data_IF_685649581826
#
_entry.id   IF_685649581826
#
_cell.length_a   1.000
_cell.length_b   1.000
_cell.length_c   1.000
_cell.angle_alpha   90.00
_cell.angle_beta   90.00
_cell.angle_gamma   90.00
#
_symmetry.space_group_name_H-M   'P 1'
#
loop_
_entity.id
_entity.type
_entity.pdbx_description
1 polymer ?
#
# COMPACT_ATOMS: atom_id res chain seq x y z
N UNK A 1 -1.68 -4.40 -20.70
CA UNK A 1 -0.53 -5.45 -21.49
C UNK A 1 -0.32 -5.93 -20.12
N UNK A 2 0.63 -5.35 -19.25
CA UNK A 2 1.10 -6.31 -17.90
C UNK A 2 0.06 -7.19 -17.19
N UNK A 3 -1.19 -6.48 -17.02
CA UNK A 3 -2.52 -7.19 -15.96
C UNK A 3 -2.65 -8.73 -16.58
N UNK A 4 -2.74 -8.20 -17.85
CA UNK A 4 -3.35 -9.50 -18.66
C UNK A 4 -2.36 -10.39 -18.99
N UNK A 5 -1.05 -10.42 -19.33
CA UNK A 5 -0.09 -11.17 -19.10
C UNK A 5 -0.20 -12.07 -17.55
N UNK A 6 0.17 -11.15 -16.67
CA UNK A 6 0.03 -11.87 -14.84
C UNK A 6 -1.48 -12.74 -15.04
N UNK A 7 -2.70 -12.02 -15.21
CA UNK A 7 -3.81 -12.95 -15.08
C UNK A 7 -3.75 -14.34 -16.31
N UNK A 8 -3.56 -13.77 -17.22
CA UNK A 8 -3.41 -15.26 -18.11
C UNK A 8 -2.63 -16.43 -17.50
N UNK A 9 -0.86 -16.03 -17.33
CA UNK A 9 -0.61 -16.70 -16.70
C UNK A 9 -1.29 -17.32 -15.23
N UNK A 10 -2.00 -16.91 -14.31
CA UNK A 10 -2.71 -17.48 -13.35
C UNK A 10 -4.03 -17.91 -13.77
N UNK A 11 -4.62 -17.75 -14.53
CA UNK A 11 -5.82 -18.65 -15.27
C UNK A 11 -5.26 -20.07 -15.86
N UNK A 12 -4.37 -20.10 -16.24
CA UNK A 12 -3.69 -21.34 -16.85
C UNK A 12 -2.62 -21.90 -15.46
N UNK A 13 -2.02 -21.51 -14.68
CA UNK A 13 -1.72 -22.35 -13.60
C UNK A 13 -2.74 -22.94 -12.39
N UNK A 14 -3.70 -21.93 -12.55
CA UNK A 14 -5.06 -22.63 -11.75
C UNK A 14 -6.47 -22.69 -12.28
N UNK A 15 -6.63 -24.09 -13.22
CA UNK A 15 -7.75 -24.16 -14.08
C UNK A 15 -8.86 -24.13 -13.33
N UNK A 16 -8.84 -24.29 -12.02
CA UNK A 16 -9.94 -24.60 -10.65
C UNK A 16 -9.97 -23.60 -9.45
N UNK A 17 -11.23 -23.69 -8.93
CA UNK A 17 -11.32 -22.80 -7.48
C UNK A 17 -11.11 -21.33 -7.82
N UNK A 18 -11.60 -20.67 -6.77
CA UNK A 18 -11.04 -19.47 -6.88
C UNK A 18 -9.78 -19.22 -6.68
N UNK A 19 -9.41 -17.21 -7.47
CA UNK A 19 -7.49 -17.37 -7.48
C UNK A 19 -7.36 -16.39 -5.99
N UNK A 20 -6.22 -17.00 -5.44
CA UNK A 20 -6.30 -15.84 -4.30
C UNK A 20 -4.99 -15.17 -4.20
N UNK A 21 -5.36 -13.51 -4.16
CA UNK A 21 -4.01 -12.62 -4.52
C UNK A 21 -4.07 -12.18 -2.64
N UNK A 22 -2.82 -11.61 -2.18
CA UNK A 22 -2.85 -11.22 -1.30
C UNK A 22 -1.45 -10.35 -0.81
N UNK A 23 -1.99 -9.17 -0.50
CA UNK A 23 -0.76 -8.31 -0.52
C UNK A 23 -0.45 -8.28 1.37
N UNK A 24 0.69 -7.33 1.83
CA UNK A 24 1.00 -7.51 3.55
C UNK A 24 1.77 -6.52 3.72
N UNK A 25 1.54 -6.19 5.11
CA UNK A 25 2.34 -5.24 5.43
C UNK A 25 1.97 -4.82 7.03
N UNK A 26 3.61 -4.64 7.55
CA UNK A 26 3.72 -4.65 9.16
C UNK A 26 3.12 -3.36 9.45
N UNK A 27 1.82 -2.72 10.41
CA UNK A 27 1.47 -2.10 10.98
C UNK A 27 2.08 -1.11 11.42
N UNK A 28 3.57 -0.95 11.57
CA UNK A 28 4.19 -0.15 12.10
C UNK A 28 4.62 1.46 12.08
N UNK A 29 4.16 1.77 11.18
CA UNK A 29 3.65 3.57 11.11
C UNK A 29 2.42 3.90 9.93
N UNK A 30 2.18 4.94 9.70
CA UNK A 30 1.36 5.75 8.89
C UNK A 30 1.64 5.10 7.09
N UNK A 31 -0.05 4.52 6.71
CA UNK A 31 0.03 4.23 5.67
C UNK A 31 0.20 5.06 4.48
N UNK A 32 1.13 4.99 3.83
CA UNK A 32 1.16 6.20 2.38
C UNK A 32 1.29 5.61 1.18
N UNK A 33 1.68 6.21 0.25
CA UNK A 33 1.31 5.88 -1.45
C UNK A 33 2.07 5.42 -1.99
N UNK A 34 3.63 4.30 -1.03
CA UNK A 34 3.97 3.60 -1.63
C UNK A 34 3.82 2.28 -0.58
N UNK A 35 2.48 1.82 0.58
CA UNK A 35 1.66 1.13 0.89
C UNK A 35 0.87 0.59 0.09
N UNK A 36 0.10 1.86 -0.81
CA UNK A 36 -1.11 2.03 -1.59
C UNK A 36 -0.65 0.79 -2.90
N UNK A 37 0.41 1.13 -3.22
CA UNK A 37 0.75 0.60 -4.64
C UNK A 37 1.06 -0.77 -4.73
N UNK A 38 1.17 -1.15 -3.43
CA UNK A 38 1.16 -2.88 -2.96
C UNK A 38 -0.56 -3.45 -2.97
N UNK A 39 -1.05 -2.53 -2.28
CA UNK A 39 -2.19 -2.73 -2.42
C UNK A 39 -3.61 -2.97 -3.53
N UNK A 40 -2.97 -1.88 -3.81
CA UNK A 40 -3.90 -1.33 -5.46
C UNK A 40 -3.45 -2.41 -6.37
N UNK A 41 -1.87 -2.74 -6.66
CA UNK A 41 -1.43 -3.72 -7.24
C UNK A 41 -2.36 -5.10 -7.24
N UNK A 42 -2.14 -5.60 -5.91
CA UNK A 42 -3.12 -6.73 -5.28
C UNK A 42 -4.40 -6.95 -5.97
N UNK A 43 -5.22 -5.61 -5.86
CA UNK A 43 -6.36 -5.42 -6.16
C UNK A 43 -6.66 -5.72 -7.25
N UNK A 44 -6.28 -4.65 -8.62
CA UNK A 44 -6.41 -4.87 -9.97
C UNK A 44 -6.08 -6.34 -10.15
N UNK A 45 -5.38 -6.98 -9.82
CA UNK A 45 -5.39 -8.39 -10.10
C UNK A 45 -6.24 -8.95 -10.37
N UNK A 46 -6.49 -9.17 -8.72
CA UNK A 46 -8.15 -9.75 -8.18
C UNK A 46 -9.32 -9.66 -9.25
N UNK A 47 -9.19 -7.92 -9.36
CA UNK A 47 -10.12 -7.46 -10.07
C UNK A 47 -10.59 -7.38 -11.31
N UNK A 48 -8.99 -8.00 -12.35
CA UNK A 48 -9.38 -8.31 -13.62
C UNK A 48 -9.52 -10.17 -13.62
N UNK A 49 -8.84 -10.77 -12.59
CA UNK A 49 -9.40 -12.15 -12.31
C UNK A 49 -11.18 -12.58 -12.29
N UNK A 50 -11.83 -11.74 -11.92
CA UNK A 50 -12.99 -11.16 -11.27
C UNK A 50 -13.94 -10.99 -12.37
N UNK A 51 -13.45 -9.45 -13.74
CA UNK A 51 -13.55 -9.63 -15.09
C UNK A 51 -13.73 -10.29 -15.65
N UNK A 52 -12.86 -11.58 -15.37
CA UNK A 52 -12.89 -12.80 -16.71
C UNK A 52 -13.81 -14.14 -16.05
N UNK A 53 -14.97 -13.65 -15.41
CA UNK A 53 -15.29 -14.66 -15.28
C UNK A 53 -15.08 -16.16 -13.80
N UNK A 54 -13.97 -15.53 -13.36
CA UNK A 54 -13.39 -16.44 -12.26
C UNK A 54 -13.57 -15.90 -10.80
N UNK A 55 -13.74 -16.30 -10.34
CA UNK A 55 -13.47 -15.82 -8.58
C UNK A 55 -12.14 -15.56 -8.28
N UNK A 56 -11.79 -14.52 -7.31
CA UNK A 56 -11.11 -14.06 -6.82
C UNK A 56 -10.60 -13.50 -5.74
N UNK A 57 -10.19 -13.65 -5.00
CA UNK A 57 -10.14 -13.27 -3.09
C UNK A 57 -9.38 -12.05 -3.48
N UNK A 58 -8.96 -10.53 -2.57
CA UNK A 58 -7.50 -10.12 -2.48
C UNK A 58 -7.66 -10.03 -0.57
N UNK A 59 -6.30 -10.73 -0.20
CA UNK A 59 -6.56 -11.39 0.93
C UNK A 59 -5.30 -9.79 1.81
N UNK A 60 -5.58 -8.60 2.51
CA UNK A 60 -4.46 -8.29 2.82
C UNK A 60 -3.99 -8.11 4.41
N UNK A 61 -2.66 -9.29 4.52
CA UNK A 61 -2.03 -9.45 5.71
C UNK A 61 -1.81 -8.37 6.16
N UNK A 62 -2.10 -7.86 7.44
CA UNK A 62 -1.90 -7.32 8.31
C UNK A 62 -1.16 -8.09 9.46
N UNK A 63 0.69 -7.64 9.73
CA UNK A 63 1.60 -8.22 10.17
C UNK A 63 1.71 -7.77 11.58
N UNK A 64 0.36 -7.56 12.74
CA UNK A 64 0.37 -6.58 14.12
C UNK A 64 1.30 -7.43 15.47
N UNK A 65 1.35 -8.83 14.87
CA UNK A 65 2.01 -9.32 15.88
C UNK A 65 3.69 -9.20 15.60
N UNK A 66 3.67 -8.97 14.61
CA UNK A 66 5.84 -8.15 14.49
C UNK A 66 5.84 -7.01 15.67
N UNK A 67 6.93 -7.27 15.88
CA UNK A 67 7.46 -6.54 16.96
C UNK A 67 8.09 -4.80 16.61
N UNK A 68 7.41 -4.10 17.57
CA UNK A 68 7.65 -2.72 17.52
C UNK A 68 9.28 -2.52 17.89
N UNK A 69 9.85 -2.05 16.45
CA UNK A 69 11.02 -2.28 16.54
C UNK A 69 11.95 -0.73 16.88
N UNK A 70 10.83 0.34 16.48
CA UNK A 70 11.43 1.78 16.69
C UNK A 70 10.58 2.79 16.77
N UNK A 71 10.68 3.83 17.77
CA UNK A 71 9.83 4.89 17.78
C UNK A 71 10.15 5.60 16.63
N UNK A 72 8.76 5.72 15.83
CA UNK A 72 8.96 6.70 14.50
C UNK A 72 8.84 8.27 15.19
N UNK A 73 9.29 9.19 14.15
CA UNK A 73 9.66 10.55 15.14
C UNK A 73 8.21 11.25 15.18
N UNK A 74 6.91 10.84 14.74
CA UNK A 74 5.75 11.50 14.81
C UNK A 74 5.17 10.91 15.65
N UNK A 75 5.72 9.67 16.78
CA UNK A 75 4.80 8.80 18.49
C UNK A 75 6.11 9.75 19.30
N UNK A 76 5.43 9.87 20.36
CA UNK A 76 6.16 10.16 21.57
C UNK A 76 7.20 9.52 21.92
N UNK A 77 8.07 10.16 22.48
CA UNK A 77 9.50 9.45 22.81
C UNK A 77 9.31 8.48 23.83
N UNK A 78 7.94 8.38 24.68
CA UNK A 78 7.89 7.57 25.99
C UNK A 78 7.58 6.50 25.37
N UNK A 79 7.24 6.15 23.64
CA UNK A 79 6.88 4.81 23.99
C UNK A 79 7.87 4.07 23.69
N UNK A 80 9.48 4.23 23.38
CA UNK A 80 10.40 3.45 24.19
C UNK A 80 10.44 2.46 25.02
N UNK A 81 9.12 2.46 25.89
CA UNK A 81 9.07 1.58 26.94
C UNK A 81 8.38 0.30 26.52
N UNK A 82 7.77 0.42 25.36
CA UNK A 82 7.17 -0.80 24.51
C UNK A 82 7.94 -1.32 23.58
N UNK A 83 9.09 -0.63 23.00
CA UNK A 83 10.34 -1.61 22.11
C UNK A 83 10.02 -2.95 22.22
N UNK A 84 10.22 -3.97 21.67
CA UNK A 84 10.06 -5.26 21.83
C UNK A 84 9.34 -5.98 21.82
N UNK A 85 8.07 -5.04 22.11
CA UNK A 85 6.46 -5.88 22.12
C UNK A 85 6.00 -6.11 20.61
N UNK A 86 5.11 -7.07 20.71
CA UNK A 86 3.74 -6.97 19.15
C UNK A 86 3.59 -5.66 19.16
N UNK A 87 3.53 -5.28 17.96
CA UNK A 87 2.24 -4.35 17.53
C UNK A 87 1.12 -4.02 18.09
N UNK A 88 0.18 -5.04 18.03
CA UNK A 88 -0.90 -5.38 18.83
C UNK A 88 -0.73 -4.83 20.11
N UNK A 89 -0.15 -5.21 20.93
CA UNK A 89 0.16 -4.84 22.44
C UNK A 89 0.70 -3.70 22.31
N UNK A 90 0.88 -3.24 21.38
CA UNK A 90 1.44 -1.65 21.85
C UNK A 90 0.26 -0.47 22.50
N UNK A 91 0.03 0.55 22.89
CA UNK A 91 -1.23 1.21 23.09
C UNK A 91 -0.73 2.68 22.04
N UNK A 92 -1.97 3.15 21.34
CA UNK A 92 -2.18 3.64 20.26
C UNK A 92 -1.06 5.13 21.01
N UNK A 93 -0.44 5.69 19.93
CA UNK A 93 -0.01 7.11 20.43
C UNK A 93 -0.64 8.35 20.40
N UNK A 94 -1.97 7.98 20.13
CA UNK A 94 -2.81 9.54 20.65
C UNK A 94 -3.86 9.56 21.59
N UNK A 95 -3.45 8.30 22.80
CA UNK A 95 -4.16 8.08 24.01
C UNK A 95 -5.48 7.52 24.19
N UNK A 96 -6.03 6.83 22.69
CA UNK A 96 -7.22 6.14 22.68
C UNK A 96 -6.96 4.69 23.40
N UNK A 97 -8.09 4.25 23.59
CA UNK A 97 -8.06 2.25 23.76
C UNK A 97 -7.76 2.05 22.84
N UNK A 98 -7.46 1.90 21.35
CA UNK A 98 -6.62 1.18 20.74
C UNK A 98 -5.15 0.67 20.61
N UNK A 99 -4.82 -0.21 20.06
CA UNK A 99 -3.53 -0.83 19.78
C UNK A 99 -3.33 -0.02 18.36
N UNK A 100 -2.02 0.08 18.57
CA UNK A 100 -0.84 1.13 18.02
C UNK A 100 -1.11 -0.01 16.40
N UNK A 101 -1.89 -0.87 16.27
CA UNK A 101 -1.96 -1.25 15.09
C UNK A 101 -3.18 -0.93 14.43
N UNK A 102 -3.86 -0.86 15.13
CA UNK A 102 -5.57 -0.43 15.09
C UNK A 102 -5.21 0.94 14.58
N UNK A 103 -4.62 2.12 15.63
CA UNK A 103 -4.60 3.27 15.44
C UNK A 103 -3.98 3.47 13.61
N UNK A 104 -2.90 3.21 13.21
CA UNK A 104 -2.58 2.73 11.74
C UNK A 104 -3.18 2.32 10.92
N UNK A 105 -3.93 0.99 11.30
CA UNK A 105 -4.83 0.55 10.26
C UNK A 105 -6.35 1.67 9.82
N UNK A 106 -6.50 2.46 10.55
CA UNK A 106 -7.85 3.63 10.46
C UNK A 106 -7.59 3.86 9.06
N UNK A 107 -5.96 4.47 8.70
CA UNK A 107 -5.71 5.46 7.62
C UNK A 107 -5.87 4.37 6.39
N UNK A 108 -6.09 2.72 6.14
CA UNK A 108 -6.37 1.23 5.20
C UNK A 108 -7.41 1.54 5.27
N UNK A 109 -8.65 1.17 6.60
CA UNK A 109 -9.66 1.40 6.37
C UNK A 109 -10.45 2.37 5.51
N UNK A 110 -9.87 3.64 5.99
CA UNK A 110 -10.67 4.76 5.09
C UNK A 110 -10.10 4.95 3.81
N UNK A 111 -8.57 4.54 3.55
CA UNK A 111 -8.73 4.35 1.73
C UNK A 111 -9.40 3.24 0.73
N UNK A 112 -9.93 2.32 1.84
CA UNK A 112 -10.48 1.14 1.08
C UNK A 112 -11.72 1.22 1.28
N UNK A 113 -12.32 2.19 1.96
CA UNK A 113 -13.67 3.08 1.73
C UNK A 113 -14.19 3.89 0.87
N UNK A 114 -12.64 4.80 0.86
CA UNK A 114 -12.70 5.68 -0.55
C UNK A 114 -12.59 5.42 -1.55
N UNK A 115 -11.83 4.50 -2.00
CA UNK A 115 -11.48 3.72 -2.88
C UNK A 115 -12.68 2.51 -3.52
N UNK A 116 -13.51 2.41 -2.97
CA UNK A 116 -14.65 1.11 -2.73
C UNK A 116 -13.85 -0.21 -3.00
N UNK A 117 -12.44 -0.62 -2.17
CA UNK A 117 -11.97 -2.08 -2.07
C UNK A 117 -12.64 -3.23 -2.34
N UNK A 118 -12.50 -3.93 -2.98
CA UNK A 118 -12.95 -5.31 -2.28
C UNK A 118 -11.74 -5.97 -1.77
N UNK A 119 -11.29 -5.86 -0.34
CA UNK A 119 -10.58 -5.94 0.07
C UNK A 119 -10.55 -7.09 1.43
N UNK A 120 -10.25 -8.44 1.75
CA UNK A 120 -10.39 -9.14 3.03
C UNK A 120 -9.54 -8.96 4.22
N UNK A 121 -9.31 -7.91 5.15
CA UNK A 121 -7.99 -7.94 5.81
C UNK A 121 -8.27 -9.17 6.90
N UNK A 122 -6.76 -9.24 6.43
CA UNK A 122 -6.23 -10.58 7.58
C UNK A 122 -5.25 -10.66 8.74
N UNK A 123 -5.53 -10.31 9.94
CA UNK A 123 -4.87 -10.00 11.06
C UNK A 123 -3.78 -10.90 11.95
N UNK A 124 -2.98 -10.80 11.51
CA UNK A 124 -2.37 -12.08 11.98
C UNK A 124 -2.01 -12.49 13.87
N UNK A 125 -2.56 -11.28 14.07
CA UNK A 125 -2.44 -11.86 15.81
C UNK A 125 -3.43 -12.56 16.09
N UNK A 126 -4.56 -12.11 15.16
CA UNK A 126 -5.87 -12.92 15.77
C UNK A 126 -5.75 -14.26 15.40
N UNK A 127 -5.39 -14.80 13.57
CA UNK A 127 -4.94 -15.98 13.81
C UNK A 127 -4.06 -16.78 14.61
N UNK A 128 -3.01 -16.28 15.12
CA UNK A 128 -1.87 -17.23 15.38
C UNK A 128 -2.77 -17.28 17.25
N UNK A 129 -3.33 -16.45 17.58
CA UNK A 129 -4.12 -16.53 19.03
C UNK A 129 -5.13 -17.57 19.29
N UNK A 130 -6.16 -17.55 17.67
CA UNK A 130 -6.86 -18.65 17.43
C UNK A 130 -6.10 -19.94 17.31
N UNK A 131 -5.15 -20.47 17.45
CA UNK A 131 -4.05 -21.31 16.92
C UNK A 131 -4.29 -22.20 15.56
N UNK A 132 -4.06 -21.29 14.42
CA UNK A 132 -4.89 -21.65 13.01
C UNK A 132 -3.13 -22.02 12.45
N UNK A 133 -2.18 -21.55 13.49
CA UNK A 133 -0.81 -21.53 13.15
C UNK A 133 -0.36 -22.76 13.31
N UNK A 134 -1.57 -23.61 14.49
CA UNK A 134 -0.66 -24.62 15.05
C UNK A 134 0.51 -25.57 13.65
N UNK A 135 -0.68 -25.99 12.84
CA UNK A 135 0.16 -27.26 11.96
C UNK A 135 1.42 -26.64 11.31
N UNK A 136 1.44 -25.37 10.90
CA UNK A 136 2.55 -24.37 10.12
C UNK A 136 3.77 -24.62 11.34
N UNK A 137 3.09 -24.41 12.74
CA UNK A 137 5.06 -24.10 13.47
C UNK A 137 5.05 -25.22 13.69
N UNK A 138 4.53 -26.42 13.91
CA UNK A 138 4.67 -28.22 14.23
C UNK A 138 5.82 -28.47 12.57
N UNK A 139 5.20 -28.27 11.23
CA UNK A 139 5.43 -28.45 10.23
C UNK A 139 7.22 -27.53 10.23
N UNK A 140 6.86 -26.30 10.63
CA UNK A 140 8.57 -25.76 10.37
C UNK A 140 9.62 -26.03 11.36
N UNK A 141 8.87 -26.29 12.70
CA UNK A 141 9.95 -27.25 13.96
C UNK A 141 10.61 -28.29 13.49
N UNK A 142 9.35 -29.39 12.96
CA UNK A 142 9.74 -30.59 12.18
C UNK A 142 11.01 -30.61 11.39
N UNK A 143 10.94 -29.34 10.37
CA UNK A 143 11.63 -29.57 9.42
C UNK A 143 13.15 -28.13 9.50
N UNK A 144 13.33 -27.91 11.05
CA UNK A 144 14.62 -26.77 11.17
C UNK A 144 15.73 -27.28 10.31
N UNK A 145 16.47 -28.34 10.06
CA UNK A 145 17.47 -28.08 9.11
C UNK A 145 17.46 -27.97 8.01
N UNK A 146 15.90 -28.36 7.38
CA UNK A 146 15.76 -28.13 5.68
C UNK A 146 16.13 -26.53 6.05
N UNK A 147 15.05 -25.83 7.09
CA UNK A 147 14.61 -24.26 6.86
C UNK A 147 16.37 -23.63 7.10
N UNK A 148 17.25 -24.26 7.64
CA UNK A 148 18.30 -23.70 8.12
C UNK A 148 19.23 -24.20 6.69
N UNK A 149 19.41 -25.14 5.87
CA UNK A 149 20.08 -24.96 4.40
C UNK A 149 19.59 -24.17 3.35
N UNK A 150 18.04 -24.27 3.53
CA UNK A 150 17.47 -22.98 2.38
C UNK A 150 18.42 -21.84 2.59
N UNK A 151 18.22 -21.20 3.92
CA UNK A 151 18.21 -20.04 4.28
C UNK A 151 19.86 -19.57 4.25
N UNK A 152 20.80 -20.60 3.98
CA UNK A 152 22.29 -20.70 3.80
C UNK A 152 22.42 -20.99 2.24
N UNK A 153 22.09 -21.63 1.96
CA UNK A 153 22.12 -22.08 0.40
C UNK A 153 21.93 -21.11 -0.56
N UNK A 154 20.25 -20.42 -0.04
CA UNK A 154 19.59 -19.47 -1.23
C UNK A 154 20.73 -17.70 -1.07
N UNK A 155 20.57 -17.55 0.58
CA UNK A 155 20.69 -16.30 0.97
C UNK A 155 22.40 -15.71 1.77
N UNK A 156 22.95 -17.30 1.64
CA UNK A 156 24.30 -17.04 2.17
C UNK A 156 24.55 -16.23 3.36
N UNK A 157 23.35 -16.94 4.32
CA UNK A 157 23.31 -16.30 5.66
C UNK A 157 24.06 -17.26 6.41
N UNK A 158 24.90 -16.76 7.55
CA UNK A 158 25.41 -17.64 8.42
C UNK A 158 24.28 -17.58 9.39
N UNK A 159 24.14 -18.37 9.96
CA UNK A 159 23.36 -18.60 11.14
C UNK A 159 23.78 -19.47 12.14
N UNK A 160 23.67 -19.14 13.11
CA UNK A 160 23.80 -19.88 14.45
C UNK A 160 23.53 -20.90 14.40
N UNK A 161 24.14 -22.10 15.34
CA UNK A 161 24.23 -23.29 15.53
C UNK A 161 22.50 -23.65 16.16
N UNK A 162 22.56 -22.74 17.07
CA UNK A 162 21.18 -23.06 17.85
C UNK A 162 19.99 -22.23 17.12
N UNK A 163 20.08 -22.10 15.72
CA UNK A 163 18.87 -20.75 15.34
C UNK A 163 17.78 -21.94 15.44
N UNK A 164 16.77 -21.32 15.61
CA UNK A 164 15.04 -21.89 14.94
C UNK A 164 14.59 -20.88 14.16
N UNK A 165 13.18 -21.19 13.87
CA UNK A 165 12.22 -21.01 13.42
C UNK A 165 11.25 -19.86 13.75
N UNK A 166 11.30 -20.45 14.92
CA UNK A 166 10.27 -19.51 16.05
C UNK A 166 11.10 -18.73 16.68
N UNK A 167 10.07 -17.83 17.26
CA UNK A 167 10.04 -16.57 18.44
C UNK A 167 9.09 -17.09 19.74
N UNK A 168 9.97 -16.61 20.47
CA UNK A 168 8.44 -16.45 21.91
C UNK A 168 8.51 -14.95 22.75
N UNK A 169 7.69 -14.62 22.66
CA UNK A 169 6.54 -13.82 23.59
C UNK A 169 7.07 -13.76 24.70
N UNK A 170 8.25 -13.41 25.78
CA UNK A 170 8.46 -13.70 27.19
C UNK A 170 8.49 -12.15 27.91
N UNK A 171 7.58 -11.81 28.74
CA UNK A 171 7.11 -10.90 29.55
C UNK A 171 6.19 -9.66 28.62
N UNK A 172 5.62 -10.18 27.45
CA UNK A 172 5.32 -9.02 26.80
C UNK A 172 6.31 -9.00 25.54
N UNK A 173 7.51 -9.44 25.63
CA UNK A 173 8.73 -9.33 24.29
C UNK A 173 8.98 -9.97 23.46
N UNK A 174 8.74 -9.80 22.12
CA UNK A 174 9.48 -10.75 21.13
C UNK A 174 10.87 -11.37 21.21
N UNK A 175 11.07 -12.62 21.14
CA UNK A 175 12.54 -12.57 21.83
C UNK A 175 12.72 -14.41 20.88
N UNK A 176 14.24 -14.17 20.40
CA UNK A 176 14.58 -15.69 19.68
C UNK A 176 15.35 -15.95 21.04
N UNK A 177 14.64 -17.35 21.43
CA UNK A 177 15.28 -18.30 22.31
C UNK A 177 15.75 -19.10 21.90
N UNK A 178 16.74 -19.77 22.50
CA UNK A 178 17.04 -21.20 22.29
C UNK A 178 15.81 -22.50 22.52
N UNK A 179 15.35 -22.92 21.47
CA UNK A 179 14.59 -23.85 21.48
C UNK A 179 15.20 -25.33 21.96
N UNK A 180 14.20 -26.15 23.22
CA UNK A 180 14.72 -27.31 23.13
C UNK A 180 13.68 -28.57 22.32
N UNK A 181 12.65 -28.50 22.97
CA UNK A 181 11.52 -29.31 22.90
C UNK A 181 10.46 -29.02 22.32
N UNK A 182 9.68 -29.56 21.75
CA UNK A 182 7.89 -29.47 21.56
C UNK A 182 7.43 -30.55 22.01
N UNK A 183 6.36 -30.20 22.86
CA UNK A 183 5.11 -31.24 23.31
C UNK A 183 3.68 -30.94 22.19
N UNK A 184 3.45 -31.67 21.78
CA UNK A 184 2.02 -31.84 20.42
C UNK A 184 0.71 -31.96 21.31
N UNK A 185 0.92 -32.36 22.02
CA UNK A 185 -0.30 -32.98 22.88
C UNK A 185 -0.95 -31.65 23.80
N UNK A 186 0.17 -31.05 24.67
CA UNK A 186 0.26 -30.14 25.10
C UNK A 186 -0.15 -28.44 24.28
N UNK A 187 0.51 -28.66 22.63
CA UNK A 187 1.10 -27.63 22.15
C UNK A 187 1.69 -26.36 22.82
N UNK A 188 2.89 -26.89 23.40
CA UNK A 188 3.92 -25.96 24.01
C UNK A 188 5.35 -26.33 23.27
N UNK A 189 6.19 -25.72 23.45
CA UNK A 189 7.61 -25.42 23.32
C UNK A 189 8.15 -25.34 24.84
N UNK A 190 9.67 -26.08 24.63
CA UNK A 190 10.07 -25.49 26.01
C UNK A 190 11.22 -24.96 25.72
N UNK A 191 12.00 -23.62 26.16
CA UNK A 191 13.07 -22.80 25.77
C UNK A 191 13.69 -22.69 26.61
N UNK A 192 15.01 -21.89 26.59
CA UNK A 192 15.39 -21.81 27.64
C UNK A 192 15.38 -19.58 27.62
N UNK A 193 14.81 -19.45 28.59
CA UNK A 193 14.37 -17.68 28.77
C UNK A 193 16.03 -17.02 29.34
N UNK A 194 15.30 -15.50 29.64
CA UNK A 194 16.34 -14.86 29.26
C UNK A 194 17.53 -14.90 31.15
N UNK A 195 17.16 -15.43 32.17
CA UNK A 195 17.44 -16.25 33.13
C UNK A 195 18.52 -17.20 32.80
N UNK A 196 18.45 -18.22 31.69
CA UNK A 196 19.19 -19.51 31.64
C UNK A 196 18.56 -20.30 32.10
N UNK A 197 16.77 -20.40 32.25
CA UNK A 197 16.11 -21.02 33.00
C UNK A 197 15.30 -22.02 32.05
N UNK A 198 14.87 -23.22 32.16
CA UNK A 198 13.93 -23.77 31.30
C UNK A 198 12.47 -23.66 31.57
N UNK A 199 11.95 -22.75 30.62
CA UNK A 199 10.74 -22.21 30.59
C UNK A 199 9.65 -22.48 29.25
N UNK A 200 8.29 -22.85 29.49
CA UNK A 200 7.01 -22.87 28.32
C UNK A 200 6.71 -22.14 27.75
N UNK A 201 6.86 -22.13 26.36
CA UNK A 201 5.23 -21.36 25.74
C UNK A 201 4.31 -22.34 25.21
N UNK A 202 3.01 -21.78 24.67
CA UNK A 202 1.92 -22.16 24.08
C UNK A 202 2.35 -21.48 22.52
N UNK A 203 2.31 -22.22 21.58
CA UNK A 203 1.87 -22.05 20.23
C UNK A 203 0.69 -21.70 19.88
N UNK A 204 -0.12 -22.11 20.44
CA UNK A 204 -1.88 -22.57 19.80
C UNK A 204 -2.67 -20.93 20.10
N UNK A 205 -2.09 -19.80 21.18
CA UNK A 205 -2.20 -18.89 21.65
C UNK A 205 -1.78 -17.54 21.69
N UNK A 206 -0.56 -17.54 20.86
CA UNK A 206 0.07 -16.79 20.18
C UNK A 206 1.58 -16.55 20.85
N UNK A 207 1.66 -16.72 22.08
CA UNK A 207 3.12 -17.12 23.02
C UNK A 207 3.94 -17.47 21.77
N UNK A 208 3.92 -18.38 20.94
CA UNK A 208 5.37 -18.45 19.96
C UNK A 208 4.92 -18.15 18.77
N UNK A 209 5.49 -17.49 17.64
CA UNK A 209 5.45 -17.32 16.28
C UNK A 209 6.54 -17.45 15.27
N UNK A 210 6.06 -18.22 14.16
CA UNK A 210 7.50 -17.83 13.54
C UNK A 210 7.99 -16.86 13.02
N UNK A 211 9.46 -17.12 12.93
CA UNK A 211 10.31 -15.91 12.42
C UNK A 211 9.71 -15.36 10.56
N UNK A 212 9.73 -13.69 10.27
CA UNK A 212 9.20 -13.71 9.15
C UNK A 212 9.95 -14.32 8.42
N UNK A 213 10.61 -14.67 7.70
CA UNK A 213 11.40 -15.25 6.34
C UNK A 213 10.86 -16.99 6.69
N UNK A 214 10.64 -17.38 7.65
CA UNK A 214 9.70 -18.74 7.38
C UNK A 214 7.91 -18.35 7.67
N UNK A 215 7.27 -17.59 8.23
CA UNK A 215 5.76 -17.18 8.62
C UNK A 215 5.61 -16.43 7.14
N UNK A 216 6.84 -15.95 5.99
CA UNK A 216 5.87 -15.27 4.74
C UNK A 216 5.57 -16.71 3.91
N UNK A 217 6.43 -17.80 3.65
CA UNK A 217 6.39 -18.66 2.96
C UNK A 217 4.83 -19.73 3.98
N UNK A 218 4.86 -19.76 4.97
CA UNK A 218 4.09 -20.56 5.96
C UNK A 218 2.33 -19.93 5.56
N UNK A 219 2.22 -18.94 5.16
CA UNK A 219 1.32 -17.75 4.92
C UNK A 219 0.81 -18.63 3.69
N UNK A 220 1.78 -18.25 2.64
CA UNK A 220 1.31 -18.82 1.21
C UNK A 220 0.27 -20.13 1.23
N UNK A 221 1.31 -21.35 2.02
CA UNK A 221 0.59 -22.52 1.85
C UNK A 221 -0.69 -22.83 2.54
N UNK A 222 -0.58 -21.92 4.11
CA UNK A 222 -2.10 -21.81 5.07
C UNK A 222 -3.14 -21.21 4.06
N UNK A 223 -3.28 -20.55 3.46
CA UNK A 223 -4.04 -18.96 3.13
C UNK A 223 -4.33 -19.28 1.52
N UNK A 224 -3.78 -20.24 0.86
CA UNK A 224 -3.52 -20.70 -0.57
C UNK A 224 -3.50 -19.80 -1.32
N UNK A 225 -1.87 -18.92 -0.95
CA UNK A 225 -2.06 -17.50 -2.18
C UNK A 225 -1.43 -17.77 -3.60
N UNK A 226 -1.49 -17.13 -4.90
CA UNK A 226 -1.43 -17.91 -5.73
C UNK A 226 -1.06 -17.03 -6.68
N UNK A 227 -1.09 -15.52 -6.55
CA UNK A 227 -0.03 -14.23 -6.39
C UNK A 227 0.00 -13.34 -5.38
N UNK A 228 1.28 -12.53 -5.37
CA UNK A 228 1.41 -11.76 -4.19
C UNK A 228 2.62 -10.45 -5.17
N UNK A 229 2.05 -9.38 -4.87
CA UNK A 229 2.81 -8.22 -5.30
C UNK A 229 3.87 -8.09 -3.79
N UNK A 230 4.78 -7.56 -3.93
CA UNK A 230 6.15 -6.84 -3.14
C UNK A 230 6.77 -6.54 -3.34
N UNK A 231 7.65 -5.85 -2.90
CA UNK A 231 8.71 -4.34 -3.42
C UNK A 231 10.27 -5.34 -3.68
N UNK A 232 10.36 -4.69 -4.54
CA UNK A 232 11.52 -5.36 -5.52
C UNK A 232 12.86 -6.25 -4.96
N UNK A 233 12.87 -4.97 -3.58
CA UNK A 233 14.46 -5.66 -2.32
C UNK A 233 13.72 -7.07 -1.94
N UNK A 234 12.64 -7.78 -2.34
CA UNK A 234 12.48 -9.08 -2.00
C UNK A 234 12.70 -9.58 -2.61
N UNK A 235 12.98 -9.46 -4.39
CA UNK A 235 12.73 -10.33 -5.44
C UNK A 235 13.92 -10.20 -5.80
N UNK A 236 15.03 -9.60 -4.91
CA UNK A 236 16.59 -9.56 -5.49
C UNK A 236 17.01 -11.08 -5.21
N UNK A 237 18.42 -11.65 -6.17
CA UNK A 237 18.46 -12.87 -6.27
C UNK A 237 19.11 -13.32 -4.25
N UNK A 238 18.66 -14.39 -4.47
CA UNK A 238 18.82 -15.09 -2.69
C UNK A 238 18.17 -14.28 -2.19
N UNK A 239 16.86 -13.09 -2.53
CA UNK A 239 16.48 -12.69 -1.20
C UNK A 239 15.11 -13.41 -0.65
N UNK A 240 14.32 -12.70 -0.27
CA UNK A 240 13.04 -13.04 0.37
C UNK A 240 12.49 -14.17 -0.12
N UNK A 241 11.98 -13.74 -1.29
CA UNK A 241 10.93 -14.33 -2.16
C UNK A 241 11.85 -15.88 -2.61
N UNK A 242 13.12 -15.50 -3.26
CA UNK A 242 13.77 -16.91 -3.42
C UNK A 242 13.99 -18.02 -2.05
N UNK A 243 14.07 -17.71 -1.20
CA UNK A 243 14.34 -18.41 0.26
C UNK A 243 12.88 -18.86 0.35
N UNK A 244 11.73 -17.96 0.60
CA UNK A 244 10.32 -18.49 0.69
C UNK A 244 9.72 -19.52 0.17
N UNK A 245 10.41 -19.26 -1.53
CA UNK A 245 9.61 -19.85 -2.60
C UNK A 245 10.43 -21.70 -2.60
N UNK A 246 11.91 -21.69 -1.92
CA UNK A 246 11.95 -23.01 -1.73
C UNK A 246 11.63 -23.47 -0.63
N UNK A 247 11.38 -22.48 0.84
CA UNK A 247 10.37 -23.08 2.14
C UNK A 247 9.24 -23.79 1.71
N UNK A 248 8.46 -23.05 1.21
CA UNK A 248 7.15 -23.47 1.06
C UNK A 248 7.16 -24.80 0.03
N UNK A 249 7.83 -25.06 -1.17
CA UNK A 249 7.83 -26.19 -2.07
C UNK A 249 8.56 -27.54 -0.83
N UNK A 250 9.69 -27.09 -0.03
CA UNK A 250 10.46 -28.24 0.43
C UNK A 250 9.84 -28.58 2.08
N UNK A 251 9.36 -27.72 2.80
CA UNK A 251 8.61 -27.68 4.19
C UNK A 251 7.51 -27.36 3.67
N UNK A 252 6.39 -26.85 3.26
CA UNK A 252 5.23 -27.09 3.35
C UNK A 252 4.81 -27.47 2.63
N UNK A 253 5.33 -28.15 1.09
CA UNK A 253 4.54 -28.97 0.28
C UNK A 253 3.51 -28.18 -0.73
N UNK A 254 3.59 -26.81 -1.01
CA UNK A 254 2.88 -26.04 -1.38
C UNK A 254 3.24 -25.22 -2.88
N UNK A 255 3.43 -24.69 -4.10
CA UNK A 255 3.44 -24.22 -4.71
C UNK A 255 3.91 -22.38 -4.04
N UNK A 256 5.09 -21.30 -4.46
CA UNK A 256 4.94 -20.39 -4.34
C UNK A 256 3.69 -19.47 -5.55
N UNK A 257 3.40 -18.59 -4.74
CA UNK A 257 3.05 -17.67 -5.41
C UNK A 257 3.38 -16.56 -6.89
N UNK A 258 2.37 -16.98 -7.42
CA UNK A 258 3.21 -15.75 -9.03
C UNK A 258 4.02 -14.66 -8.86
N UNK A 259 4.90 -14.04 -8.25
CA UNK A 259 5.67 -13.08 -8.15
C UNK A 259 5.09 -11.81 -8.95
N UNK A 260 4.97 -10.71 -8.30
CA UNK A 260 5.06 -9.39 -8.84
C UNK A 260 5.63 -8.38 -7.98
N UNK A 261 7.04 -8.46 -8.47
CA UNK A 261 7.71 -7.41 -7.97
C UNK A 261 7.15 -5.82 -7.90
N UNK A 262 7.22 -4.79 -7.33
CA UNK A 262 7.04 -3.50 -7.71
C UNK A 262 8.05 -2.57 -7.26
N UNK A 263 8.22 -1.69 -8.10
CA UNK A 263 9.22 -0.34 -8.03
C UNK A 263 8.50 0.34 -6.86
N UNK A 264 9.81 0.91 -6.27
CA UNK A 264 8.94 2.04 -5.38
C UNK A 264 8.82 3.33 -5.48
N UNK A 265 8.14 4.00 -4.89
CA UNK A 265 7.74 5.52 -5.55
C UNK A 265 8.44 6.34 -4.58
N UNK A 266 9.26 7.26 -5.67
CA UNK A 266 10.00 8.47 -5.71
C UNK A 266 9.36 9.76 -4.94
N UNK A 267 9.64 10.41 -4.73
CA UNK A 267 9.13 12.31 -5.08
C UNK A 267 9.76 12.78 -6.02
N UNK A 268 9.53 13.98 -6.70
CA UNK A 268 10.44 14.40 -7.91
C UNK A 268 11.72 14.72 -7.15
N UNK A 269 12.45 14.90 -8.19
CA UNK A 269 13.69 15.59 -7.65
C UNK A 269 14.44 14.70 -6.63
N UNK A 270 13.91 13.89 -5.68
CA UNK A 270 14.78 13.04 -4.89
C UNK A 270 15.00 11.72 -5.42
N UNK A 271 16.10 11.04 -4.93
CA UNK A 271 16.65 9.54 -5.42
C UNK A 271 16.37 8.89 -4.45
N UNK A 272 16.22 9.07 -3.25
CA UNK A 272 15.30 8.28 -2.34
C UNK A 272 13.78 7.98 -2.51
N UNK A 273 13.68 6.79 -1.87
CA UNK A 273 12.24 6.11 -1.54
C UNK A 273 11.15 7.19 -0.49
N UNK A 274 10.33 7.15 -0.75
CA UNK A 274 9.24 7.65 0.23
C UNK A 274 9.65 6.78 1.78
N UNK A 275 9.63 7.44 2.59
CA UNK A 275 9.79 6.51 3.64
C UNK A 275 8.82 6.81 5.05
N UNK A 276 8.89 6.16 5.55
CA UNK A 276 8.37 6.06 7.48
C UNK A 276 9.12 7.08 8.06
N UNK A 277 10.27 6.63 7.86
CA UNK A 277 11.76 6.79 9.01
C UNK A 277 12.51 8.23 8.21
N UNK A 278 11.93 8.67 7.12
CA UNK A 278 12.45 9.55 6.72
C UNK A 278 11.40 11.24 6.69
N UNK A 279 10.03 10.81 7.22
CA UNK A 279 8.96 11.79 7.59
C UNK A 279 9.15 12.72 6.25
N UNK A 280 9.33 11.84 5.02
CA UNK A 280 8.94 12.63 3.48
C UNK A 280 7.44 11.70 2.86
N UNK A 281 6.64 11.15 3.54
CA UNK A 281 5.57 10.57 3.21
C UNK A 281 4.66 11.01 3.34
N UNK A 282 3.50 11.22 2.15
CA UNK A 282 2.34 11.41 2.21
C UNK A 282 1.27 9.95 2.74
N UNK A 283 0.48 10.49 3.23
CA UNK A 283 -0.19 9.48 4.46
C UNK A 283 -1.48 9.00 2.92
N UNK A 284 -1.96 7.75 3.11
CA UNK A 284 -3.21 7.50 2.13
C UNK A 284 -4.19 8.71 2.12
N UNK A 285 -4.59 8.90 3.53
CA UNK A 285 -5.93 9.76 3.66
C UNK A 285 -5.03 11.18 3.63
N UNK A 286 -4.05 11.84 3.53
CA UNK A 286 -3.68 12.92 2.90
C UNK A 286 -4.07 12.90 1.78
N UNK A 287 -3.18 12.61 1.12
CA UNK A 287 -3.29 11.70 -0.48
C UNK A 287 -4.88 11.58 -1.14
N UNK A 288 -5.71 11.12 -0.79
CA UNK A 288 -6.96 11.27 -0.91
C UNK A 288 -7.69 12.03 -0.78
N UNK A 289 -7.38 13.57 -0.20
CA UNK A 289 -7.89 14.99 -0.34
C UNK A 289 -7.22 15.66 -1.24
N UNK A 290 -6.30 15.44 -2.46
CA UNK A 290 -6.00 16.31 -3.42
C UNK A 290 -5.97 15.05 -4.88
N UNK A 291 -5.93 13.78 -4.66
CA UNK A 291 -6.26 12.66 -5.70
C UNK A 291 -7.26 12.07 -5.06
N UNK A 292 -8.38 12.28 -6.40
CA UNK A 292 -9.56 11.44 -6.35
C UNK A 292 -9.38 9.99 -6.68
N UNK A 293 -10.08 8.96 -6.18
CA UNK A 293 -9.69 7.42 -6.63
C UNK A 293 -9.54 7.12 -7.85
N UNK A 294 -9.91 7.52 -8.99
CA UNK A 294 -9.88 7.42 -10.23
C UNK A 294 -8.09 7.90 -10.78
N UNK A 295 -7.73 9.39 -10.51
CA UNK A 295 -6.23 9.23 -10.20
C UNK A 295 -5.36 8.67 -9.85
N UNK A 296 -5.90 8.39 -8.22
CA UNK A 296 -4.72 7.24 -7.77
C UNK A 296 -4.69 6.05 -8.64
N UNK A 297 -5.44 5.42 -9.12
CA UNK A 297 -5.61 3.98 -10.19
C UNK A 297 -4.90 4.56 -10.60
N UNK A 298 -5.00 5.63 -11.49
CA UNK A 298 -4.38 6.05 -13.27
C UNK A 298 -2.77 6.10 -12.64
N UNK A 299 -2.77 7.19 -11.91
CA UNK A 299 -1.04 6.76 -11.27
C UNK A 299 -0.59 5.67 -11.20
N UNK A 300 -1.43 4.50 -10.82
CA UNK A 300 -0.60 3.59 -10.65
C UNK A 300 -0.79 2.12 -11.78
N UNK A 301 -1.82 2.58 -12.37
CA UNK A 301 -1.94 1.48 -13.26
C UNK A 301 -1.39 1.89 -14.46
N UNK A 302 -1.39 3.17 -15.44
CA UNK A 302 -0.65 3.39 -16.04
C UNK A 302 0.66 2.69 -16.56
N UNK A 303 1.54 2.52 -15.47
CA UNK A 303 3.09 1.64 -16.19
C UNK A 303 3.21 0.16 -15.22
N UNK A 304 3.63 -0.62 -16.09
CA UNK A 304 3.93 -1.83 -15.45
C UNK A 304 4.45 -1.61 -13.77
N UNK A 305 4.03 -2.38 -13.18
CA UNK A 305 4.64 -3.09 -11.48
C UNK A 305 6.34 -2.61 -11.29
N UNK A 306 6.89 -2.79 -12.54
CA UNK A 306 8.23 -2.95 -12.55
C UNK A 306 9.01 -1.85 -12.36
N UNK A 307 7.81 -0.72 -13.14
CA UNK A 307 8.70 0.90 -14.27
C UNK A 307 8.81 1.38 -12.55
N UNK A 308 10.07 2.77 -12.36
CA UNK A 308 9.91 3.28 -11.51
C UNK A 308 9.18 4.54 -11.46
N UNK A 309 8.18 5.37 -10.46
CA UNK A 309 7.08 5.90 -10.09
C UNK A 309 7.64 7.26 -9.47
N UNK A 310 6.98 8.17 -10.15
CA UNK A 310 7.35 9.68 -9.23
C UNK A 310 6.22 10.34 -8.87
N UNK A 311 6.00 10.82 -7.55
CA UNK A 311 5.22 11.49 -7.38
C UNK A 311 5.74 13.09 -7.41
N UNK A 312 4.62 13.88 -7.57
CA UNK A 312 5.29 15.31 -7.13
C UNK A 312 3.76 16.72 -6.85
N UNK A 313 3.77 17.03 -6.39
CA UNK A 313 2.71 18.11 -5.57
C UNK A 313 2.56 19.24 -7.01
N UNK A 314 3.24 19.41 -7.65
CA UNK A 314 3.70 20.75 -8.61
C UNK A 314 2.90 20.13 -9.65
N UNK A 315 3.66 20.71 -10.97
CA UNK A 315 3.20 20.39 -12.44
C UNK A 315 2.47 18.71 -13.01
N UNK A 316 3.88 17.72 -11.89
CA UNK A 316 3.40 16.53 -12.44
C UNK A 316 2.22 16.31 -11.76
N UNK A 317 1.44 16.74 -10.41
CA UNK A 317 0.06 16.34 -10.01
C UNK A 317 -0.68 17.07 -11.49
N UNK A 318 -0.31 18.14 -11.99
CA UNK A 318 -1.20 18.77 -13.21
C UNK A 318 -1.40 18.03 -13.97
N UNK A 319 -0.20 17.63 -14.38
CA UNK A 319 -0.23 16.76 -15.89
C UNK A 319 -0.79 15.38 -15.67
N UNK A 320 -0.46 14.76 -14.93
CA UNK A 320 -1.50 13.16 -14.04
C UNK A 320 -3.08 13.37 -14.67
N UNK A 321 -3.56 14.34 -14.04
CA UNK A 321 -4.83 14.80 -14.44
C UNK A 321 -5.41 14.89 -15.90
N UNK A 322 -4.27 16.03 -16.25
CA UNK A 322 -4.71 16.69 -17.97
C UNK A 322 -4.53 15.06 -18.60
N UNK A 323 -3.63 14.33 -18.59
CA UNK A 323 -3.29 12.76 -19.29
C UNK A 323 -4.81 11.91 -19.07
N UNK A 324 -5.28 12.01 -17.99
CA UNK A 324 -6.46 11.42 -17.80
C UNK A 324 -7.56 11.91 -18.07
N UNK A 325 -7.78 13.27 -18.05
CA UNK A 325 -8.66 14.29 -18.89
C UNK A 325 -8.72 13.80 -20.15
N UNK A 326 -7.94 14.14 -21.16
CA UNK A 326 -7.17 13.61 -22.52
C UNK A 326 -7.83 12.33 -22.77
N UNK A 327 -6.94 11.27 -21.53
CA UNK A 327 -7.22 10.34 -22.17
C UNK A 327 -9.13 9.53 -22.33
N UNK A 328 -9.92 10.38 -21.51
CA UNK A 328 -11.40 10.23 -21.41
C UNK A 328 -11.78 10.62 -22.61
N UNK A 329 -11.74 11.97 -23.01
CA UNK A 329 -12.00 12.46 -24.29
C UNK A 329 -11.45 12.00 -25.95
N UNK A 330 -10.29 11.22 -25.79
CA UNK A 330 -9.77 10.86 -26.84
C UNK A 330 -11.23 9.98 -27.54
N UNK A 331 -10.98 10.51 -28.88
CA UNK A 331 -12.05 9.79 -29.99
C UNK A 331 -12.15 8.13 -30.08
N UNK A 332 -11.03 8.21 -30.43
CA UNK A 332 -10.67 6.63 -30.98
C UNK A 332 -9.52 5.95 -29.95
N UNK A 333 -10.08 5.59 -28.92
CA UNK A 333 -9.28 4.89 -27.69
C UNK A 333 -9.32 3.33 -28.21
N UNK A 334 -7.89 3.16 -27.91
CA UNK A 334 -7.24 1.55 -28.32
C UNK A 334 -8.10 0.40 -27.01
N UNK A 335 -7.93 -0.63 -27.54
CA UNK A 335 -8.90 -1.68 -26.16
C UNK A 335 -7.57 -1.55 -25.13
N UNK A 336 -6.66 -1.02 -24.71
CA UNK A 336 -5.83 -0.78 -23.81
C UNK A 336 -6.20 0.63 -23.05
N UNK A 337 -7.09 1.32 -23.69
CA UNK A 337 -6.89 3.05 -23.19
C UNK A 337 -8.59 2.26 -22.74
N UNK A 338 -9.63 1.64 -22.96
CA UNK A 338 -10.99 0.80 -22.28
C UNK A 338 -11.08 0.68 -21.31
N UNK A 339 -9.30 -0.41 -21.85
CA UNK A 339 -8.93 -1.22 -20.12
C UNK A 339 -8.98 -0.69 -19.03
N UNK A 340 -7.85 0.55 -19.41
CA UNK A 340 -7.34 1.44 -18.34
C UNK A 340 -8.53 2.47 -17.44
N UNK A 341 -9.42 3.12 -18.88
CA UNK A 341 -10.48 3.51 -18.16
C UNK A 341 -11.80 3.03 -17.46
N UNK A 342 -11.46 1.77 -18.14
CA UNK A 342 -12.78 0.65 -16.94
C UNK A 342 -12.16 0.72 -15.60
N UNK A 343 -10.60 0.03 -15.63
CA UNK A 343 -10.45 -0.60 -13.91
C UNK A 343 -10.26 1.26 -13.59
N UNK A 344 -9.81 2.12 -13.76
CA UNK A 344 -9.73 3.71 -13.08
C UNK A 344 -10.64 4.00 -12.54
N UNK A 345 -12.34 3.52 -12.94
CA UNK A 345 -13.29 4.43 -12.92
C UNK A 345 -14.19 3.29 -12.61
N UNK A 346 -14.05 1.46 -12.89
CA UNK A 346 -15.61 0.68 -12.53
C UNK A 346 -16.11 0.71 -10.93
N UNK A 347 -15.24 0.60 -9.74
CA UNK A 347 -16.21 0.89 -8.58
C UNK A 347 -16.21 2.08 -7.77
N UNK A 348 -16.17 3.43 -9.28
CA UNK A 348 -16.44 4.59 -8.37
C UNK A 348 -17.75 4.86 -8.90
N UNK A 349 -18.75 5.09 -7.87
CA UNK A 349 -19.81 5.70 -7.90
C UNK A 349 -20.24 7.11 -8.61
N UNK A 350 -19.29 8.06 -8.27
CA UNK A 350 -19.33 9.25 -8.98
C UNK A 350 -17.77 9.89 -9.42
N UNK A 351 -17.44 9.95 -10.20
CA UNK A 351 -16.75 10.59 -10.86
C UNK A 351 -16.08 12.08 -10.44
N UNK A 352 -15.14 12.26 -10.52
CA UNK A 352 -14.62 13.80 -10.06
C UNK A 352 -13.59 14.50 -11.01
N UNK A 353 -13.29 13.64 -12.05
CA UNK A 353 -12.06 14.30 -13.13
C UNK A 353 -13.32 14.39 -14.27
N UNK A 354 -13.31 15.75 -15.15
CA UNK A 354 -14.12 16.07 -16.15
C UNK A 354 -13.01 15.83 -17.37
N UNK A 355 -13.56 16.21 -18.29
CA UNK A 355 -12.60 16.16 -19.86
C UNK A 355 -12.37 17.36 -20.20
N UNK A 356 -12.62 18.36 -19.30
CA UNK A 356 -11.61 19.69 -18.80
C UNK A 356 -10.12 19.28 -18.28
N UNK A 357 -9.26 20.00 -19.06
CA UNK A 357 -7.52 20.21 -18.42
C UNK A 357 -7.52 20.52 -17.18
N UNK A 358 -7.31 20.14 -16.12
CA UNK A 358 -7.48 20.07 -14.49
C UNK A 358 -6.54 21.69 -14.59
N UNK A 359 -5.32 21.66 -15.43
CA UNK A 359 -4.10 22.82 -15.72
C UNK A 359 -5.02 24.22 -16.22
N UNK A 360 -6.35 24.23 -16.77
CA UNK A 360 -7.16 25.10 -16.98
C UNK A 360 -8.41 25.12 -15.95
N UNK A 361 -9.13 24.51 -15.28
CA UNK A 361 -9.86 24.36 -14.08
C UNK A 361 -8.67 24.94 -12.94
N UNK A 362 -7.69 24.88 -12.61
CA UNK A 362 -7.12 25.35 -11.56
C UNK A 362 -6.81 26.94 -12.17
N UNK A 363 -6.75 27.35 -13.68
CA UNK A 363 -6.15 28.41 -13.97
C UNK A 363 -7.06 29.53 -13.48
N UNK A 364 -8.19 29.22 -13.96
CA UNK A 364 -9.43 29.32 -14.10
C UNK A 364 -10.25 29.92 -12.72
N UNK A 365 -9.98 28.61 -11.82
CA UNK A 365 -10.67 28.57 -10.71
C UNK A 365 -10.14 29.96 -9.57
N UNK A 366 -8.61 29.85 -9.83
CA UNK A 366 -8.00 31.10 -8.97
C UNK A 366 -8.49 32.55 -9.41
N UNK A 367 -8.75 32.49 -10.93
CA UNK A 367 -9.11 33.74 -11.91
C UNK A 367 -10.56 34.13 -11.78
N UNK A 368 -11.18 33.32 -11.22
CA UNK A 368 -13.02 33.41 -10.24
C UNK A 368 -12.77 34.00 -9.44
N UNK A 369 -11.32 33.80 -8.28
CA UNK A 369 -11.94 34.73 -6.96
C UNK A 369 -12.21 33.37 -6.42
N UNK A 370 -11.99 31.84 -6.63
CA UNK A 370 -12.72 30.40 -6.14
C UNK A 370 -13.90 30.91 -5.88
N UNK A 371 -14.43 31.08 -6.58
CA UNK A 371 -15.61 31.29 -6.86
C UNK A 371 -16.47 29.74 -8.07
N UNK A 372 -16.73 28.93 -6.91
CA UNK A 372 -17.38 27.66 -8.44
C UNK A 372 -18.49 28.04 -9.14
N UNK A 373 -19.21 28.73 -8.85
CA UNK A 373 -20.13 29.38 -10.18
C UNK A 373 -19.72 30.18 -11.04
N UNK A 374 -18.92 31.01 -10.70
CA UNK A 374 -18.08 32.08 -11.85
C UNK A 374 -17.60 31.24 -12.47
N UNK A 375 -16.33 30.50 -12.00
CA UNK A 375 -15.83 29.52 -12.42
C UNK A 375 -16.30 28.63 -13.44
N UNK A 376 -17.65 27.92 -13.21
CA UNK A 376 -18.51 27.43 -14.21
C UNK A 376 -18.76 28.46 -15.45
N UNK A 377 -19.19 29.34 -15.18
CA UNK A 377 -20.03 30.66 -15.83
C UNK A 377 -18.59 31.17 -17.01
N UNK A 378 -17.46 30.93 -16.66
CA UNK A 378 -16.48 31.59 -17.49
C UNK A 378 -15.77 30.14 -18.19
N UNK A 379 -15.66 28.75 -17.65
CA UNK A 379 -15.71 27.55 -18.58
C UNK A 379 -16.71 27.42 -19.79
N UNK A 380 -18.17 27.82 -19.20
CA UNK A 380 -19.16 27.84 -20.20
C UNK A 380 -18.68 29.21 -21.61
N UNK A 381 -17.90 29.90 -21.35
CA UNK A 381 -17.79 30.65 -22.55
C UNK A 381 -16.52 30.52 -22.80
N UNK A 382 -15.77 29.41 -22.90
CA UNK A 382 -14.38 28.76 -23.55
C UNK A 382 -14.91 27.82 -23.98
N UNK A 383 -13.75 26.95 -25.30
CA UNK A 383 -13.75 26.04 -26.11
C UNK A 383 -14.63 25.02 -25.33
N UNK A 384 -14.49 24.52 -24.19
CA UNK A 384 -14.89 23.78 -22.85
C UNK A 384 -16.45 23.71 -23.17
N UNK A 385 -17.30 24.91 -23.30
CA UNK A 385 -18.79 25.36 -23.14
C UNK A 385 -19.70 23.95 -23.37
N UNK A 386 -19.18 23.50 -24.05
CA UNK A 386 -20.26 22.25 -23.41
C UNK A 386 -20.02 21.03 -22.93
N UNK A 387 -18.70 20.86 -22.59
CA UNK A 387 -17.98 19.76 -21.64
C UNK A 387 -19.02 20.87 -20.20
N UNK A 388 -18.92 21.99 -19.98
CA UNK A 388 -19.20 22.44 -18.54
C UNK A 388 -20.52 22.55 -18.14
N UNK A 389 -21.31 22.06 -19.66
CA UNK A 389 -22.63 21.99 -19.01
C UNK A 389 -23.20 20.60 -18.98
N UNK A 390 -22.63 19.83 -19.61
CA UNK A 390 -22.95 18.50 -19.61
C UNK A 390 -22.28 17.43 -18.04
N UNK A 391 -21.03 18.25 -17.99
CA UNK A 391 -20.53 17.83 -16.70
C UNK A 391 -20.07 18.16 -15.59
N UNK A 392 -21.34 19.49 -15.57
CA UNK A 392 -21.00 20.65 -14.24
C UNK A 392 -21.15 20.34 -13.00
N UNK A 393 -21.60 19.29 -12.91
CA UNK A 393 -21.37 18.33 -11.45
C UNK A 393 -20.41 17.74 -11.30
N UNK A 394 -19.19 17.39 -12.01
CA UNK A 394 -18.18 16.03 -11.94
C UNK A 394 -17.40 17.60 -11.94
N UNK A 395 -17.60 18.98 -12.68
CA UNK A 395 -16.18 19.81 -12.36
C UNK A 395 -16.45 20.00 -11.24
N UNK A 396 -17.88 20.71 -10.20
CA UNK A 396 -17.84 21.27 -9.15
C UNK A 396 -16.79 20.29 -7.88
N UNK A 397 -17.21 19.06 -8.14
CA UNK A 397 -16.56 17.74 -7.50
C UNK A 397 -14.73 18.21 -7.72
N UNK A 398 -14.06 18.31 -8.67
CA UNK A 398 -12.96 18.28 -9.17
C UNK A 398 -12.52 19.81 -8.46
N UNK A 399 -13.48 21.02 -8.65
CA UNK A 399 -13.24 22.08 -7.98
C UNK A 399 -12.51 22.11 -6.82
N UNK A 400 -13.40 21.03 -5.76
CA UNK A 400 -13.11 20.69 -4.25
C UNK A 400 -11.93 20.50 -4.12
N UNK A 401 -11.31 19.33 -5.20
CA UNK A 401 -9.98 18.51 -5.29
C UNK A 401 -8.97 19.74 -5.27
N UNK A 402 -9.14 20.54 -6.28
CA UNK A 402 -8.33 22.05 -6.78
C UNK A 402 -8.28 22.90 -5.28
N UNK A 403 -9.44 23.60 -4.63
CA UNK A 403 -9.25 24.30 -3.43
C UNK A 403 -8.27 23.31 -2.21
N UNK A 404 -8.55 21.83 -2.00
CA UNK A 404 -7.65 21.51 -0.95
C UNK A 404 -6.32 21.56 -1.57
N UNK A 405 -6.09 21.13 -2.90
CA UNK A 405 -4.81 21.04 -3.22
C UNK A 405 -4.12 22.48 -3.28
N UNK A 406 -4.90 23.61 -3.89
CA UNK A 406 -4.19 25.16 -3.80
C UNK A 406 -3.80 25.46 -2.54
N UNK A 407 -4.83 25.16 -1.19
CA UNK A 407 -4.50 25.43 0.20
C UNK A 407 -3.65 24.90 0.91
N UNK A 408 -2.86 23.56 0.61
CA UNK A 408 -2.20 22.89 1.46
C UNK A 408 -0.74 22.35 1.06
N UNK A 409 -0.70 21.97 -0.58
CA UNK A 409 0.36 21.44 -1.61
C UNK A 409 0.86 21.88 -2.45
N UNK A 410 0.50 23.00 -3.31
CA UNK A 410 0.23 23.61 -4.26
C UNK A 410 1.58 24.39 -3.73
N UNK A 411 2.34 24.46 -5.09
CA UNK A 411 3.83 25.26 -4.68
C UNK A 411 3.25 26.74 -5.01
N UNK A 412 4.38 27.47 -4.63
CA UNK A 412 3.46 28.94 -4.49
C UNK A 412 3.81 29.97 -5.72
N UNK A 413 4.76 29.00 -6.37
CA UNK A 413 4.90 29.47 -7.87
C UNK A 413 3.84 29.52 -8.91
N UNK A 414 2.31 28.33 -8.20
CA UNK A 414 1.29 27.52 -8.89
C UNK A 414 0.13 28.52 -8.51
N UNK A 415 0.70 29.56 -7.27
CA UNK A 415 -0.77 30.77 -6.53
C UNK A 415 -0.44 31.71 -7.66
N UNK A 416 -1.65 31.99 -7.68
CA UNK A 416 -2.01 34.02 -7.89
C UNK A 416 -3.47 34.18 -7.09
N UNK A 417 -3.57 35.09 -6.94
CA UNK A 417 -4.63 35.96 -6.49
C UNK A 417 -4.60 37.47 -7.47
N UNK A 418 -5.97 37.97 -7.60
CA UNK A 418 -6.08 38.95 -8.38
C UNK A 418 -5.99 40.06 -7.13
N UNK A 419 -5.29 41.17 -7.49
CA UNK A 419 -5.06 42.43 -7.00
C UNK A 419 -5.99 43.64 -7.18
N UNK A 420 -6.49 44.11 -5.67
CA UNK A 420 -7.67 44.40 -6.07
C UNK A 420 -7.31 46.28 -6.66
N UNK A 421 -6.03 46.48 -6.64
CA UNK A 421 -5.85 47.28 -7.02
C UNK A 421 -3.82 46.98 -7.87
N UNK A 422 -3.96 48.03 -8.58
CA UNK A 422 -2.45 47.64 -10.14
C UNK A 422 -1.54 48.58 -9.14
N UNK A 423 -0.24 47.76 -8.64
CA UNK A 423 0.73 48.13 -8.32
C UNK A 423 1.66 48.95 -9.53
N UNK A 424 1.57 50.38 -9.81
CA UNK A 424 2.03 50.85 -10.81
C UNK A 424 3.38 51.02 -10.90
N UNK A 425 4.14 50.80 -10.05
CA UNK A 425 5.68 50.74 -9.75
C UNK A 425 5.91 49.55 -10.36
N UNK A 426 5.23 48.51 -10.10
CA UNK A 426 5.54 47.13 -10.87
C UNK A 426 5.90 47.06 -12.59
N UNK A 427 5.60 48.17 -13.19
CA UNK A 427 5.80 48.30 -14.19
C UNK A 427 6.22 49.41 -14.97
N UNK A 428 6.59 49.39 -16.04
CA UNK A 428 7.06 50.00 -17.02
C UNK A 428 6.33 51.22 -17.82
N UNK A 429 7.07 52.53 -17.84
CA UNK A 429 5.76 53.43 -18.60
C UNK A 429 5.18 52.92 -19.90
N UNK A 430 5.67 52.01 -20.27
CA UNK A 430 4.53 51.52 -21.62
C UNK A 430 3.82 50.60 -21.27
N UNK A 431 4.18 50.19 -20.19
CA UNK A 431 2.99 48.62 -20.00
C UNK A 431 1.92 49.96 -19.28
N UNK A 432 2.34 50.49 -17.84
CA UNK A 432 1.17 51.41 -17.52
C UNK A 432 0.10 52.35 -18.09
N UNK A 433 0.72 52.57 -19.62
CA UNK A 433 -0.16 52.87 -20.37
C UNK A 433 -1.35 51.60 -21.10
N UNK A 434 -1.25 50.81 -21.23
CA UNK A 434 -1.76 49.77 -21.46
C UNK A 434 -3.25 49.38 -20.65
N UNK A 435 -3.11 49.90 -19.19
CA UNK A 435 -4.02 50.64 -18.46
C UNK A 435 -4.97 50.99 -18.39
#
# INVERSE_FOLDING_TARGET
QWLNSIVDELLVRHTQGSIVVSSGVSPSGTYHLGTLREVLTAEVIAEEVRRRGREARHLHIVDDLDVFRKVPANVPAEWEQYLGRPLCDVPAPDGSERSYADYYLADLFDAIQKMHLEIEVVRAHERYRAGEYVGVIETALENVQVIKNVLTEVSGRELEENWTPIQVVENGIIKNRLYKNIDKASKTVTFIDSNGDEAIASYADGHVKLSWRVDWPARWSMLGVQAEPFGRDHATKGGSYDTGARIVREVFGAEPPYPVPYHFINRVGETKKMSKSAGNVITAAELLTILPPEIVWFFLLRSAPDKQLFFGEGETLLRLFDDFAALLAKPDKTEADTQLIDLCTRNIPELVVSNVPFSHLVSTYQASLKDVDLTLRTIERSEYAETAREQANIIRRELAYIDNWLKRWAPDEMKFELKEQIEKDLFNENEVKLF
#
